data_IF_586763370103
#
_entry.id   IF_586763370103
#
_cell.length_a   1.000
_cell.length_b   1.000
_cell.length_c   1.000
_cell.angle_alpha   90.00
_cell.angle_beta   90.00
_cell.angle_gamma   90.00
#
_symmetry.space_group_name_H-M   'P 1'
#
loop_
_entity.id
_entity.type
_entity.pdbx_description
1 polymer ?
#
# COMPACT_ATOMS: atom_id res chain seq x y z
N UNK A 1 14.48 -13.01 -17.01
CA UNK A 1 13.20 -13.61 -15.04
C UNK A 1 12.87 -11.77 -15.17
N UNK A 2 11.84 -12.30 -14.61
CA UNK A 2 10.74 -10.91 -14.64
C UNK A 2 10.52 -10.55 -12.83
N UNK A 3 10.63 -9.76 -12.03
CA UNK A 3 10.02 -9.69 -10.86
C UNK A 3 8.81 -8.43 -10.94
N UNK A 4 7.33 -8.47 -10.90
CA UNK A 4 6.76 -8.07 -10.06
C UNK A 4 6.59 -7.63 -9.07
N UNK A 5 6.70 -6.20 -8.60
CA UNK A 5 6.52 -5.59 -7.58
C UNK A 5 4.49 -4.50 -7.12
N UNK A 6 4.89 -4.99 -6.12
CA UNK A 6 3.20 -4.56 -6.01
C UNK A 6 2.26 -3.69 -4.90
N UNK A 7 2.42 -2.36 -4.34
CA UNK A 7 1.81 -2.02 -3.31
C UNK A 7 0.26 -2.53 -3.15
N UNK A 8 -0.12 -2.71 -1.96
CA UNK A 8 -1.60 -3.01 -1.57
C UNK A 8 -1.99 -2.86 0.07
N UNK A 9 -3.24 -2.58 -0.14
CA UNK A 9 -3.78 -2.36 0.96
C UNK A 9 -4.90 -3.43 1.63
N UNK A 10 -4.89 -3.91 2.61
CA UNK A 10 -5.14 -4.79 2.35
C UNK A 10 -6.60 -4.75 3.30
N UNK A 11 -7.88 -5.52 2.25
CA UNK A 11 -9.01 -5.68 2.69
C UNK A 11 -10.26 -6.24 2.73
N UNK A 12 -10.99 -6.52 2.59
CA UNK A 12 -12.59 -8.02 2.96
C UNK A 12 -12.28 -8.16 1.43
N UNK A 13 -12.26 -7.19 0.43
CA UNK A 13 -12.40 -7.42 -0.90
C UNK A 13 -11.29 -7.87 -1.45
N UNK A 14 -9.78 -7.78 -1.32
CA UNK A 14 -8.60 -8.54 -1.68
C UNK A 14 -7.98 -9.41 -1.05
N UNK A 15 -8.59 -9.82 0.22
CA UNK A 15 -7.84 -10.57 1.40
C UNK A 15 -8.73 -12.13 1.77
N UNK A 16 -8.07 -13.26 1.52
CA UNK A 16 -8.93 -14.13 1.98
C UNK A 16 -8.22 -15.44 3.33
N UNK A 17 -8.86 -16.09 4.54
CA UNK A 17 -8.32 -16.96 5.28
C UNK A 17 -8.50 -18.33 4.37
N UNK A 18 -7.91 -19.47 4.36
CA UNK A 18 -7.61 -21.10 3.69
C UNK A 18 -6.78 -21.63 4.53
N UNK A 19 -7.58 -23.04 4.84
CA UNK A 19 -6.81 -23.70 5.55
C UNK A 19 -5.93 -24.52 4.85
N UNK A 20 -4.72 -24.25 5.09
CA UNK A 20 -3.50 -25.70 4.70
C UNK A 20 -3.39 -26.34 5.56
N UNK A 21 -2.19 -27.20 5.07
CA UNK A 21 -1.65 -28.57 5.81
C UNK A 21 -0.95 -28.11 7.24
N UNK A 22 -0.33 -26.75 7.07
CA UNK A 22 0.25 -25.31 7.94
C UNK A 22 -0.18 -25.11 8.82
N UNK A 23 -1.71 -24.95 8.81
CA UNK A 23 -2.55 -24.30 9.51
C UNK A 23 -3.37 -23.00 8.58
N UNK A 24 -3.78 -22.19 9.23
CA UNK A 24 -4.27 -21.00 8.99
C UNK A 24 -3.48 -19.90 8.05
N UNK A 25 -3.98 -19.56 6.59
CA UNK A 25 -3.00 -18.86 6.07
C UNK A 25 -3.70 -17.64 5.76
N UNK A 26 -3.14 -16.27 5.31
CA UNK A 26 -4.05 -15.17 4.82
C UNK A 26 -3.59 -15.50 3.49
N UNK A 27 -4.35 -15.10 2.49
CA UNK A 27 -4.01 -15.10 1.11
C UNK A 27 -4.23 -13.67 0.33
N UNK A 28 -3.55 -13.06 -0.06
CA UNK A 28 -4.02 -11.70 -0.75
C UNK A 28 -3.86 -11.39 -2.52
N UNK A 29 -5.17 -11.08 -2.72
CA UNK A 29 -5.16 -11.23 -4.44
C UNK A 29 -4.75 -9.38 -5.01
N UNK A 30 -3.62 -9.41 -5.81
CA UNK A 30 -3.26 -8.10 -6.02
C UNK A 30 -2.98 -8.12 -7.56
N UNK A 31 -3.19 -6.81 -8.12
CA UNK A 31 -2.89 -5.89 -9.61
C UNK A 31 -1.81 -6.54 -9.92
N UNK A 32 -1.51 -7.13 -10.73
CA UNK A 32 -0.03 -6.90 -11.20
C UNK A 32 0.18 -6.45 -12.45
N UNK A 33 -0.58 -6.07 -13.85
CA UNK A 33 -0.47 -5.67 -14.87
C UNK A 33 -2.01 -5.63 -15.48
N UNK A 34 -2.29 -4.77 -16.89
CA UNK A 34 -3.31 -4.87 -17.47
C UNK A 34 -3.27 -5.89 -18.76
N UNK A 35 -3.83 -6.17 -19.38
CA UNK A 35 -4.05 -6.96 -20.35
C UNK A 35 -4.10 -6.29 -21.49
N UNK A 36 -4.41 -6.36 -23.08
CA UNK A 36 -4.51 -5.67 -23.99
C UNK A 36 -5.59 -5.44 -24.18
N UNK A 37 -6.82 -5.71 -23.48
CA UNK A 37 -8.34 -5.37 -22.87
C UNK A 37 -8.50 -4.07 -22.26
N UNK A 38 -7.17 -3.89 -21.47
CA UNK A 38 -7.26 -3.25 -20.49
C UNK A 38 -7.61 -3.39 -19.29
N UNK A 39 -8.49 -4.86 -18.95
CA UNK A 39 -8.63 -5.04 -17.38
C UNK A 39 -7.41 -5.89 -16.90
N UNK A 40 -7.98 -5.48 -15.36
CA UNK A 40 -6.40 -5.91 -14.36
C UNK A 40 -6.09 -7.39 -14.33
N UNK A 41 -5.32 -8.19 -14.59
CA UNK A 41 -4.89 -9.27 -14.16
C UNK A 41 -4.56 -9.36 -12.61
N UNK A 42 -4.69 -10.28 -12.11
CA UNK A 42 -4.28 -10.37 -10.27
C UNK A 42 -3.12 -11.71 -10.61
N UNK A 43 -3.02 -11.25 -9.30
CA UNK A 43 -2.39 -12.65 -8.62
C UNK A 43 -1.82 -12.80 -7.54
N UNK A 44 -2.57 -13.87 -6.64
CA UNK A 44 -2.37 -14.10 -5.64
C UNK A 44 -0.78 -14.43 -4.94
N UNK A 45 -1.14 -14.15 -2.94
CA UNK A 45 0.47 -14.30 -2.70
C UNK A 45 -0.06 -14.78 -1.33
N UNK A 46 0.32 -16.03 -0.95
CA UNK A 46 0.51 -15.83 1.01
C UNK A 46 1.29 -15.05 1.59
N UNK A 47 0.80 -15.03 2.50
CA UNK A 47 1.28 -13.93 3.70
C UNK A 47 1.50 -15.01 4.85
N UNK A 48 2.56 -14.66 5.08
CA UNK A 48 3.70 -15.37 6.11
C UNK A 48 3.05 -15.09 7.81
N UNK A 49 2.61 -13.72 7.58
CA UNK A 49 2.55 -13.10 9.21
C UNK A 49 0.80 -12.58 8.93
N UNK A 50 0.57 -12.33 10.32
CA UNK A 50 -0.75 -12.22 10.62
C UNK A 50 -1.13 -10.66 9.83
N UNK A 51 -2.28 -9.81 9.29
CA UNK A 51 -2.50 -8.93 8.67
C UNK A 51 -3.83 -8.46 8.70
N UNK A 52 -4.26 -7.40 9.34
CA UNK A 52 -5.80 -6.73 9.41
C UNK A 52 -5.99 -5.60 8.12
N UNK A 53 -7.28 -5.36 8.01
CA UNK A 53 -7.50 -4.69 7.00
C UNK A 53 -7.07 -3.59 7.54
N UNK A 54 -6.57 -2.15 6.17
CA UNK A 54 -5.80 -1.36 6.62
C UNK A 54 -4.27 -1.16 6.36
N UNK A 55 -3.89 -2.35 6.33
CA UNK A 55 -2.34 -2.70 6.48
C UNK A 55 -2.43 -2.18 5.15
N UNK A 56 -0.51 -1.77 4.67
CA UNK A 56 0.07 -1.67 3.46
C UNK A 56 0.89 -2.76 3.38
N UNK A 57 0.71 -3.44 2.06
CA UNK A 57 1.65 -4.52 2.10
C UNK A 57 2.01 -3.95 0.65
N UNK A 58 3.71 -4.02 0.49
CA UNK A 58 4.71 -4.22 -0.63
C UNK A 58 4.82 -5.94 -0.68
N UNK A 59 4.46 -6.49 -2.10
CA UNK A 59 4.79 -7.72 -2.21
C UNK A 59 5.46 -8.11 -3.31
N UNK A 60 6.76 -8.91 -3.50
CA UNK A 60 7.55 -9.27 -4.55
C UNK A 60 7.95 -10.04 -4.83
N UNK A 61 7.73 -10.52 -5.96
CA UNK A 61 8.62 -12.03 -6.61
C UNK A 61 8.15 -12.38 -7.73
N UNK A 62 8.32 -13.56 -8.14
CA UNK A 62 8.39 -14.11 -9.75
C UNK A 62 6.64 -14.40 -9.44
N UNK A 63 6.06 -14.06 -10.86
CA UNK A 63 4.67 -14.91 -11.08
C UNK A 63 4.74 -15.79 -11.76
N UNK A 64 4.06 -17.08 -11.52
CA UNK A 64 4.09 -18.54 -12.15
C UNK A 64 2.76 -18.75 -12.09
N UNK A 65 1.88 -18.85 -13.73
CA UNK A 65 0.91 -19.28 -14.20
C UNK A 65 0.54 -20.92 -14.04
N UNK A 66 -0.55 -21.16 -13.71
CA UNK A 66 -1.27 -22.10 -13.81
C UNK A 66 -2.46 -22.48 -14.28
N UNK A 67 -3.17 -23.60 -15.58
CA UNK A 67 -3.95 -23.85 -15.90
C UNK A 67 -4.96 -24.59 -14.77
N UNK A 68 -5.72 -24.32 -14.15
CA UNK A 68 -7.20 -25.06 -13.60
C UNK A 68 -8.32 -25.09 -14.22
N UNK A 69 -8.21 -26.71 -14.54
CA UNK A 69 -9.43 -26.52 -15.67
C UNK A 69 -9.73 -25.74 -16.81
N UNK A 70 -10.69 -24.66 -16.77
CA UNK A 70 -11.01 -23.22 -17.35
C UNK A 70 -10.49 -22.12 -16.99
N UNK A 71 -10.00 -22.24 -15.62
CA UNK A 71 -9.12 -20.96 -15.36
C UNK A 71 -7.63 -20.87 -15.19
N UNK A 72 -6.92 -19.62 -15.59
CA UNK A 72 -5.20 -19.18 -15.38
C UNK A 72 -5.09 -18.46 -14.19
N UNK A 73 -4.14 -19.52 -13.31
CA UNK A 73 -4.14 -18.61 -11.90
C UNK A 73 -3.21 -18.08 -12.59
N UNK A 74 -3.06 -16.98 -11.50
CA UNK A 74 -1.15 -15.99 -11.63
C UNK A 74 -1.04 -16.10 -10.18
N UNK A 75 -0.17 -16.54 -9.78
CA UNK A 75 0.51 -16.60 -8.61
C UNK A 75 2.01 -15.98 -8.25
N UNK A 76 1.96 -15.62 -6.87
CA UNK A 76 3.55 -15.47 -6.89
C UNK A 76 4.47 -16.43 -6.29
N UNK A 77 5.36 -17.17 -6.76
CA UNK A 77 6.29 -17.79 -6.68
C UNK A 77 7.43 -17.63 -5.73
N UNK A 78 7.21 -17.89 -4.34
CA UNK A 78 7.92 -17.46 -3.07
C UNK A 78 8.36 -15.81 -2.94
N UNK A 79 7.60 -15.14 -3.09
CA UNK A 79 7.89 -14.02 -2.99
C UNK A 79 8.01 -13.00 -1.59
N UNK A 80 8.59 -12.13 -1.54
CA UNK A 80 8.84 -11.04 -0.45
C UNK A 80 7.62 -10.58 -0.08
N UNK A 81 6.84 -10.08 1.34
CA UNK A 81 6.09 -9.65 1.65
C UNK A 81 6.23 -8.66 2.54
N UNK A 82 6.17 -7.92 2.69
CA UNK A 82 6.75 -6.91 3.60
C UNK A 82 5.43 -5.70 4.43
N UNK A 83 5.23 -5.61 5.22
CA UNK A 83 4.54 -4.81 5.93
C UNK A 83 4.67 -3.31 5.75
N UNK A 84 4.22 -2.39 5.01
CA UNK A 84 4.98 -1.08 4.83
C UNK A 84 4.54 -0.27 6.16
N UNK A 85 5.74 0.47 6.93
CA UNK A 85 5.55 1.57 8.45
C UNK A 85 4.30 2.33 7.61
N UNK A 86 3.14 2.13 8.83
CA UNK A 86 2.38 3.52 9.28
C UNK A 86 2.56 4.04 9.86
N UNK A 87 3.38 5.02 10.67
CA UNK A 87 3.38 5.74 11.49
C UNK A 87 1.76 5.99 11.87
N UNK A 88 1.56 4.99 13.26
CA UNK A 88 0.10 5.61 13.57
C UNK A 88 0.34 7.04 13.88
N UNK A 89 -1.04 8.25 13.61
CA UNK A 89 -0.37 9.44 13.09
C UNK A 89 0.80 9.97 14.20
N UNK A 90 1.62 10.57 14.12
CA UNK A 90 1.09 11.91 14.35
C UNK A 90 -0.37 12.27 14.56
N UNK A 91 -0.69 12.63 15.85
CA UNK A 91 -1.79 13.33 15.62
C UNK A 91 -1.20 14.49 15.36
N UNK A 92 -1.99 15.26 13.75
CA UNK A 92 -2.05 16.46 13.93
C UNK A 92 -1.80 17.49 14.82
N UNK A 93 -0.42 17.66 15.72
CA UNK A 93 -0.24 18.76 16.04
C UNK A 93 -0.05 20.03 14.71
N UNK A 94 -1.29 19.97 14.14
CA UNK A 94 -1.59 21.62 13.90
C UNK A 94 -0.92 22.13 15.15
N UNK A 95 0.45 22.31 15.26
CA UNK A 95 0.91 23.91 15.96
C UNK A 95 -0.60 24.58 15.37
N UNK A 96 -1.09 25.29 16.72
CA UNK A 96 -2.06 26.02 16.64
C UNK A 96 -1.09 27.36 15.16
N UNK A 97 -2.32 28.07 14.04
CA UNK A 97 -1.65 28.88 12.93
C UNK A 97 -2.06 29.71 14.13
N UNK A 98 -1.10 30.03 15.14
CA UNK A 98 -0.94 31.48 15.50
C UNK A 98 0.32 31.95 14.77
N UNK A 99 -0.14 32.93 14.12
CA UNK A 99 1.22 33.80 13.32
C UNK A 99 1.74 33.34 12.11
N UNK A 100 0.47 32.91 10.97
CA UNK A 100 0.58 32.89 10.08
C UNK A 100 0.14 34.47 9.38
N UNK A 101 1.20 35.46 9.24
CA UNK A 101 0.61 36.74 9.36
C UNK A 101 0.15 36.91 7.33
N UNK A 102 -1.51 37.54 7.61
CA UNK A 102 -1.84 37.49 6.50
C UNK A 102 -1.46 38.17 5.22
N UNK A 103 -1.31 37.34 4.40
CA UNK A 103 -0.47 37.37 3.51
C UNK A 103 -1.60 38.10 2.35
N UNK A 104 -1.71 39.47 2.61
CA UNK A 104 -3.28 40.42 2.24
C UNK A 104 -3.23 41.61 2.43
N UNK A 105 -2.96 41.92 3.75
CA UNK A 105 -2.31 43.30 4.27
C UNK A 105 -1.17 43.34 4.12
N UNK A 106 -1.35 45.04 3.77
CA UNK A 106 0.08 45.20 4.02
C UNK A 106 0.64 45.80 4.96
N UNK A 107 1.59 44.84 5.31
CA UNK A 107 2.40 44.96 6.51
C UNK A 107 3.33 46.21 6.86
N UNK A 108 2.20 47.17 8.01
CA UNK A 108 3.01 48.43 8.10
C UNK A 108 4.48 48.08 9.36
N UNK A 109 5.40 48.02 8.25
CA UNK A 109 7.13 48.28 9.02
C UNK A 109 7.47 49.41 9.56
N UNK A 110 7.38 49.51 10.78
CA UNK A 110 7.80 50.61 11.53
C UNK A 110 9.57 50.62 11.21
N UNK A 111 9.86 52.04 10.72
CA UNK A 111 11.56 52.06 10.73
C UNK A 111 11.82 51.74 12.28
N UNK A 112 11.18 51.94 13.74
CA UNK A 112 11.93 51.58 14.73
C UNK A 112 12.28 50.25 14.78
N UNK A 113 11.45 48.85 14.49
CA UNK A 113 11.54 47.62 14.56
C UNK A 113 13.04 47.69 13.62
N UNK A 114 13.48 47.89 12.48
CA UNK A 114 14.60 47.53 11.71
C UNK A 114 15.94 47.62 12.46
N UNK A 115 16.97 46.94 12.47
CA UNK A 115 18.02 46.99 13.15
C UNK A 115 19.17 47.38 12.49
N UNK A 116 19.04 48.88 11.78
CA UNK A 116 19.87 50.19 11.73
C UNK A 116 19.62 51.20 11.49
#
# INVERSE_FOLDING_TARGET
MSIITTVVQVNDKNTRTVNTQKGEKQVISTPIIKDSTGKWVYASAFINFKVEPGDILTISGRIEQKEDGQYLNNNFAFPTVERLYKPKGTASTSYPAKDIPNIGEDMEINDEDLPF
#
